data_IF_033169029381
#
_entry.id   IF_033169029381
#
_cell.length_a   1.000
_cell.length_b   1.000
_cell.length_c   1.000
_cell.angle_alpha   90.00
_cell.angle_beta   90.00
_cell.angle_gamma   90.00
#
_symmetry.space_group_name_H-M   'P 1'
#
loop_
_entity.id
_entity.type
_entity.pdbx_description
1 polymer ?
#
# COMPACT_ATOMS: atom_id res chain seq x y z
N UNK A 1 69.90 -33.01 -101.22
CA UNK A 1 70.15 -31.38 -101.39
C UNK A 1 68.98 -31.36 -100.30
N UNK A 2 68.41 -29.93 -99.32
CA UNK A 2 67.42 -29.74 -98.68
C UNK A 2 67.41 -30.26 -97.39
N UNK A 3 67.68 -30.21 -96.30
CA UNK A 3 66.95 -28.73 -94.80
C UNK A 3 65.69 -29.52 -93.69
N UNK A 4 66.17 -29.76 -92.71
CA UNK A 4 65.16 -30.34 -91.93
C UNK A 4 64.98 -28.60 -91.41
N UNK A 5 63.67 -28.99 -91.12
CA UNK A 5 63.08 -27.46 -90.33
C UNK A 5 62.77 -27.61 -88.95
N UNK A 6 63.07 -26.81 -87.96
CA UNK A 6 62.41 -27.12 -86.64
C UNK A 6 61.07 -26.23 -86.48
N UNK A 7 60.56 -27.14 -85.00
CA UNK A 7 59.69 -27.06 -84.77
C UNK A 7 59.80 -26.29 -83.84
N UNK A 8 59.00 -25.61 -84.04
CA UNK A 8 58.70 -24.28 -82.34
C UNK A 8 57.78 -25.10 -80.96
N UNK A 9 58.42 -24.98 -79.97
CA UNK A 9 57.88 -25.08 -78.94
C UNK A 9 57.18 -24.23 -77.90
N UNK A 10 56.06 -24.09 -77.73
CA UNK A 10 55.11 -23.00 -77.37
C UNK A 10 55.27 -23.07 -75.77
N UNK A 11 55.82 -21.59 -75.82
CA UNK A 11 55.56 -21.41 -74.16
C UNK A 11 54.58 -20.84 -73.15
N UNK A 12 54.54 -21.72 -72.17
CA UNK A 12 53.19 -21.14 -70.67
C UNK A 12 53.48 -20.39 -70.58
N UNK A 13 52.19 -19.52 -70.68
CA UNK A 13 52.39 -18.07 -69.66
C UNK A 13 52.45 -18.03 -68.07
N UNK A 14 53.21 -18.30 -67.37
CA UNK A 14 53.16 -17.76 -66.18
C UNK A 14 52.52 -17.13 -65.50
N UNK A 15 51.17 -16.76 -64.69
CA UNK A 15 50.71 -16.19 -63.84
C UNK A 15 51.43 -15.15 -63.27
N UNK A 16 51.60 -14.30 -63.28
CA UNK A 16 52.43 -13.30 -62.10
C UNK A 16 51.90 -13.48 -60.91
N UNK A 17 52.50 -13.85 -60.05
CA UNK A 17 52.05 -13.59 -58.56
C UNK A 17 52.28 -11.63 -58.14
N UNK A 18 50.88 -10.84 -57.72
CA UNK A 18 50.88 -9.91 -58.39
C UNK A 18 51.76 -9.83 -56.37
N UNK A 19 52.56 -9.03 -56.36
CA UNK A 19 53.57 -8.63 -54.71
C UNK A 19 52.71 -7.43 -54.28
N UNK A 20 52.08 -7.65 -53.26
CA UNK A 20 51.80 -6.24 -52.57
C UNK A 20 52.36 -5.74 -52.25
N UNK A 21 52.06 -4.52 -52.33
CA UNK A 21 53.44 -3.25 -51.86
C UNK A 21 53.40 -3.39 -50.57
N UNK A 22 54.46 -3.20 -49.91
CA UNK A 22 54.88 -3.33 -48.22
C UNK A 22 53.86 -1.69 -47.61
N UNK A 23 53.87 -1.15 -48.27
CA UNK A 23 52.82 -0.12 -47.58
C UNK A 23 51.16 0.21 -47.20
N UNK A 24 50.34 -1.22 -48.39
CA UNK A 24 49.50 -1.67 -48.46
C UNK A 24 49.33 -2.74 -47.04
N UNK A 25 50.31 -3.50 -46.98
CA UNK A 25 50.64 -4.69 -46.18
C UNK A 25 50.61 -3.97 -44.72
N UNK A 26 51.27 -2.99 -44.54
CA UNK A 26 51.37 -2.14 -43.24
C UNK A 26 49.75 -1.74 -42.87
N UNK A 27 49.36 -0.98 -43.90
CA UNK A 27 48.30 -0.10 -43.46
C UNK A 27 46.96 -1.48 -43.06
N UNK A 28 47.37 -2.54 -43.59
CA UNK A 28 46.33 -3.81 -43.41
C UNK A 28 46.94 -4.09 -41.94
N UNK A 29 47.99 -4.47 -41.42
CA UNK A 29 48.29 -4.61 -40.14
C UNK A 29 47.79 -3.45 -38.97
N UNK A 30 47.96 -1.89 -39.75
CA UNK A 30 47.48 -0.86 -39.23
C UNK A 30 46.15 -1.02 -38.78
N UNK A 31 45.01 -1.48 -39.64
CA UNK A 31 43.39 -1.94 -39.64
C UNK A 31 43.36 -2.73 -38.49
N UNK A 32 43.76 -4.55 -38.71
CA UNK A 32 43.84 -4.94 -37.76
C UNK A 32 44.23 -4.63 -36.33
N UNK A 33 45.30 -4.49 -36.50
CA UNK A 33 45.82 -3.44 -34.51
C UNK A 33 44.09 -3.16 -34.31
N UNK A 34 44.22 -2.11 -34.75
CA UNK A 34 43.32 -1.20 -34.55
C UNK A 34 41.79 -1.89 -34.35
N UNK A 35 41.09 -2.85 -35.12
CA UNK A 35 39.91 -3.85 -35.01
C UNK A 35 40.47 -4.76 -33.68
N UNK A 36 41.59 -4.83 -33.64
CA UNK A 36 41.55 -5.75 -32.42
C UNK A 36 41.68 -5.09 -31.51
N UNK A 37 42.21 -3.80 -31.16
CA UNK A 37 42.10 -2.57 -30.07
C UNK A 37 40.81 -2.40 -29.32
N UNK A 38 39.82 -2.15 -30.51
CA UNK A 38 38.65 -1.69 -30.72
C UNK A 38 38.07 -2.96 -29.82
N UNK A 39 38.13 -4.26 -30.06
CA UNK A 39 37.69 -5.60 -29.68
C UNK A 39 38.00 -5.85 -28.15
N UNK A 40 39.46 -5.32 -27.85
CA UNK A 40 39.92 -5.23 -26.63
C UNK A 40 39.41 -4.58 -25.46
N UNK A 41 39.27 -3.45 -26.01
CA UNK A 41 38.59 -2.03 -25.58
C UNK A 41 37.46 -2.41 -24.88
N UNK A 42 36.50 -3.16 -25.76
CA UNK A 42 34.75 -2.51 -26.21
C UNK A 42 34.22 -4.24 -25.55
N UNK A 43 34.55 -5.26 -25.85
CA UNK A 43 34.14 -6.31 -26.21
C UNK A 43 34.77 -7.25 -24.57
N UNK A 44 36.16 -7.45 -24.59
CA UNK A 44 36.58 -8.00 -23.53
C UNK A 44 35.98 -7.52 -21.72
N UNK A 45 35.83 -6.24 -21.51
CA UNK A 45 35.06 -5.62 -20.66
C UNK A 45 33.56 -6.01 -20.59
N UNK A 46 32.93 -6.20 -21.61
CA UNK A 46 32.30 -6.72 -22.06
C UNK A 46 31.43 -7.94 -21.26
N UNK A 47 32.20 -8.87 -21.66
CA UNK A 47 32.45 -10.44 -21.81
C UNK A 47 32.58 -10.77 -19.90
N UNK A 48 33.89 -9.90 -19.62
CA UNK A 48 34.05 -10.33 -18.13
C UNK A 48 32.99 -10.07 -17.25
N UNK A 49 32.53 -8.66 -17.66
CA UNK A 49 31.09 -8.39 -16.72
C UNK A 49 29.71 -9.46 -17.17
N UNK A 50 29.75 -9.57 -18.60
CA UNK A 50 28.26 -10.92 -18.36
C UNK A 50 29.07 -12.19 -17.82
N UNK A 51 30.16 -13.03 -17.36
CA UNK A 51 30.84 -14.25 -17.31
C UNK A 51 30.73 -13.70 -15.44
N UNK A 52 30.69 -12.61 -15.10
CA UNK A 52 30.53 -12.10 -13.25
C UNK A 52 29.25 -11.90 -12.96
N UNK A 53 28.23 -11.64 -13.85
CA UNK A 53 26.43 -11.21 -13.79
C UNK A 53 26.06 -12.82 -13.67
N UNK A 54 26.38 -13.76 -15.02
CA UNK A 54 26.00 -15.02 -14.95
C UNK A 54 26.39 -16.51 -13.78
N UNK A 55 28.04 -15.61 -13.15
CA UNK A 55 28.13 -15.97 -11.74
C UNK A 55 27.47 -16.49 -10.92
N UNK A 56 27.06 -14.96 -10.71
CA UNK A 56 26.31 -14.50 -9.20
C UNK A 56 24.96 -15.69 -9.55
N UNK A 57 24.61 -15.91 -10.43
CA UNK A 57 23.22 -16.45 -11.49
C UNK A 57 21.55 -15.98 -11.95
N UNK A 58 22.20 -14.78 -12.48
CA UNK A 58 21.45 -14.12 -13.53
C UNK A 58 21.50 -14.98 -14.87
N UNK A 59 19.46 -14.86 -15.20
CA UNK A 59 19.38 -15.17 -16.67
C UNK A 59 20.07 -14.03 -17.51
N UNK A 60 20.05 -14.72 -19.25
CA UNK A 60 20.29 -13.83 -20.33
C UNK A 60 19.62 -12.79 -20.54
N UNK A 61 18.31 -12.57 -20.20
CA UNK A 61 17.25 -11.65 -20.08
C UNK A 61 17.74 -10.79 -19.10
N UNK A 62 17.57 -11.37 -17.52
CA UNK A 62 18.06 -10.52 -16.41
C UNK A 62 19.39 -9.67 -17.18
N UNK A 63 20.15 -10.31 -17.31
CA UNK A 63 21.68 -9.58 -17.70
C UNK A 63 21.77 -8.34 -19.11
N UNK A 64 20.43 -8.66 -19.49
CA UNK A 64 20.41 -7.52 -20.32
C UNK A 64 19.13 -6.19 -19.98
N UNK A 65 18.48 -6.80 -18.75
CA UNK A 65 17.55 -5.76 -18.04
C UNK A 65 19.15 -4.89 -17.19
N UNK A 66 19.38 -5.80 -16.35
CA UNK A 66 20.63 -5.06 -15.90
C UNK A 66 21.53 -4.35 -16.25
N UNK A 67 21.69 -4.47 -17.52
CA UNK A 67 22.87 -2.99 -18.63
C UNK A 67 21.69 -2.16 -19.29
N UNK A 68 20.44 -2.29 -19.37
CA UNK A 68 19.92 -1.32 -20.07
C UNK A 68 19.67 -0.88 -19.01
N UNK A 69 19.26 -0.87 -17.76
CA UNK A 69 19.04 -0.07 -16.33
C UNK A 69 20.15 0.51 -15.42
N UNK A 70 21.27 0.37 -16.45
CA UNK A 70 22.29 0.44 -15.87
C UNK A 70 22.87 0.22 -13.93
N UNK A 71 22.69 -0.90 -14.04
CA UNK A 71 22.65 -1.56 -12.68
C UNK A 71 23.90 -2.24 -12.26
N UNK A 72 24.40 -2.95 -13.39
CA UNK A 72 25.72 -3.16 -13.55
C UNK A 72 26.92 -3.04 -12.19
N UNK A 73 27.06 -2.14 -12.13
CA UNK A 73 27.90 -1.91 -10.97
C UNK A 73 27.23 -1.92 -9.71
N UNK A 74 26.10 -1.41 -9.15
CA UNK A 74 24.96 -2.06 -7.82
C UNK A 74 25.55 -2.80 -7.68
N UNK A 75 24.50 -3.77 -8.63
CA UNK A 75 24.61 -5.13 -8.67
C UNK A 75 26.49 -6.05 -7.64
N UNK A 76 27.04 -5.89 -8.97
CA UNK A 76 28.48 -6.08 -8.76
C UNK A 76 29.12 -5.97 -7.47
N UNK A 77 29.16 -4.70 -6.86
CA UNK A 77 29.63 -3.89 -5.92
C UNK A 77 28.92 -4.94 -4.64
N UNK A 78 27.82 -4.75 -4.44
CA UNK A 78 26.82 -5.00 -3.06
C UNK A 78 26.72 -6.92 -3.24
N UNK A 79 27.26 -7.58 -4.48
CA UNK A 79 26.68 -8.80 -5.18
C UNK A 79 25.25 -9.08 -4.99
N UNK A 80 24.43 -7.90 -5.20
CA UNK A 80 22.89 -8.16 -5.03
C UNK A 80 22.69 -9.83 -5.60
N UNK A 81 21.89 -10.38 -5.52
CA UNK A 81 21.55 -11.60 -6.35
C UNK A 81 20.31 -12.03 -5.06
N UNK A 82 19.15 -12.80 -5.74
CA UNK A 82 18.38 -13.93 -5.54
C UNK A 82 17.73 -14.13 -6.60
N UNK A 83 16.61 -15.22 -6.52
CA UNK A 83 16.16 -15.83 -7.37
C UNK A 83 14.94 -14.98 -7.31
N UNK A 84 14.03 -14.23 -6.41
CA UNK A 84 13.44 -12.77 -7.21
C UNK A 84 14.24 -12.10 -7.64
N UNK A 85 15.16 -11.41 -7.26
CA UNK A 85 15.14 -10.37 -8.06
C UNK A 85 15.91 -10.69 -9.74
N UNK A 86 16.56 -11.61 -9.80
CA UNK A 86 17.01 -12.72 -10.90
C UNK A 86 15.23 -12.64 -11.92
N UNK A 87 13.96 -13.11 -11.07
CA UNK A 87 12.85 -13.42 -11.74
C UNK A 87 12.34 -11.64 -12.49
N UNK A 88 12.38 -10.34 -11.09
CA UNK A 88 11.99 -9.51 -11.51
C UNK A 88 12.83 -8.74 -12.76
N UNK A 89 13.79 -8.58 -12.65
CA UNK A 89 14.69 -8.52 -13.79
C UNK A 89 14.16 -8.61 -15.24
N UNK A 90 13.87 -10.21 -15.33
CA UNK A 90 13.16 -11.02 -16.29
C UNK A 90 12.01 -9.94 -16.80
N UNK A 91 11.23 -9.89 -16.12
CA UNK A 91 10.25 -8.94 -16.11
C UNK A 91 9.94 -7.56 -17.00
N UNK A 92 8.52 -7.73 -17.32
CA UNK A 92 8.29 -6.69 -18.23
C UNK A 92 7.94 -5.63 -17.15
N UNK A 93 7.45 -5.47 -16.05
CA UNK A 93 7.02 -4.80 -15.02
C UNK A 93 8.36 -4.33 -13.86
N UNK A 94 9.52 -4.63 -14.32
CA UNK A 94 10.98 -4.77 -13.32
C UNK A 94 11.17 -2.76 -13.09
N UNK A 95 11.01 -2.61 -12.01
CA UNK A 95 10.88 -0.86 -11.42
C UNK A 95 12.03 -1.14 -10.37
N UNK A 96 13.44 0.00 -11.16
CA UNK A 96 14.91 -0.16 -10.39
C UNK A 96 14.65 0.89 -9.39
N UNK A 97 13.87 1.76 -8.66
CA UNK A 97 13.59 2.17 -7.85
C UNK A 97 12.84 1.42 -6.73
N UNK A 98 12.78 0.43 -6.99
CA UNK A 98 12.76 -0.60 -5.55
C UNK A 98 13.43 -2.02 -6.24
N UNK A 99 14.72 -1.75 -6.17
CA UNK A 99 15.83 -2.69 -6.14
C UNK A 99 15.83 -3.86 -5.64
N UNK A 100 16.16 -3.31 -4.86
CA UNK A 100 16.69 -3.73 -3.22
C UNK A 100 15.00 -4.65 -2.50
N UNK A 101 14.36 -4.17 -3.13
CA UNK A 101 12.83 -4.91 -2.12
C UNK A 101 13.03 -6.13 -3.26
N UNK A 102 13.12 -6.11 -4.39
CA UNK A 102 13.08 -7.65 -5.75
C UNK A 102 14.19 -8.40 -4.38
N UNK A 103 14.44 -8.32 -3.64
CA UNK A 103 15.35 -9.04 -3.17
C UNK A 103 14.91 -10.55 -2.29
N UNK A 104 13.82 -9.64 -1.73
CA UNK A 104 13.36 -10.08 -0.67
C UNK A 104 11.39 -10.46 -1.27
N UNK A 105 11.34 -9.78 -2.50
CA UNK A 105 10.02 -10.95 -3.03
C UNK A 105 9.73 -10.55 -4.88
N UNK A 106 9.17 -11.89 -4.93
CA UNK A 106 9.55 -11.86 -6.82
C UNK A 106 8.88 -10.67 -7.43
N UNK A 107 7.66 -10.32 -6.99
CA UNK A 107 6.79 -9.57 -7.72
C UNK A 107 6.11 -8.13 -6.90
N UNK A 108 5.98 -7.14 -7.17
CA UNK A 108 5.51 -5.90 -6.49
C UNK A 108 4.26 -5.84 -7.16
N UNK A 109 2.95 -5.61 -6.12
CA UNK A 109 1.89 -4.69 -6.50
C UNK A 109 2.64 -3.26 -6.56
N UNK A 110 1.44 -2.39 -7.05
CA UNK A 110 0.92 -1.12 -6.70
C UNK A 110 1.14 -0.46 -5.64
N UNK A 111 0.50 -1.51 -4.50
CA UNK A 111 0.36 -1.42 -3.35
C UNK A 111 1.54 -1.96 -2.48
N UNK A 112 2.30 -3.24 -2.66
CA UNK A 112 3.33 -3.17 -1.98
C UNK A 112 4.32 -2.16 -2.30
N UNK A 113 4.87 -1.44 -3.56
CA UNK A 113 5.36 -0.46 -3.75
C UNK A 113 5.49 1.26 -3.20
N UNK A 114 4.02 1.49 -2.89
CA UNK A 114 2.65 2.38 -2.02
C UNK A 114 3.17 2.08 -0.71
N UNK A 115 3.36 0.79 0.03
CA UNK A 115 3.74 0.53 1.57
C UNK A 115 5.17 0.89 1.63
N UNK A 116 5.86 0.63 0.86
CA UNK A 116 7.00 0.54 1.06
C UNK A 116 7.60 2.16 1.26
N UNK A 117 7.18 3.20 0.27
CA UNK A 117 7.27 4.07 0.42
C UNK A 117 7.12 5.21 1.10
N UNK A 118 5.27 4.36 2.16
CA UNK A 118 4.95 5.09 3.05
C UNK A 118 5.96 4.84 4.91
N UNK A 119 6.27 3.42 4.50
CA UNK A 119 7.32 3.51 5.51
C UNK A 119 8.58 4.01 5.39
N UNK A 120 9.19 4.38 4.24
CA UNK A 120 10.70 5.02 4.15
C UNK A 120 10.62 6.23 4.34
N UNK A 121 8.88 7.09 4.24
CA UNK A 121 8.17 8.49 4.50
C UNK A 121 8.44 8.72 6.14
N UNK A 122 8.01 7.59 6.24
CA UNK A 122 8.01 7.72 7.87
C UNK A 122 9.60 7.44 8.80
N UNK A 123 10.54 7.27 7.92
CA UNK A 123 11.58 7.06 8.50
C UNK A 123 12.23 5.52 8.58
N UNK A 124 11.18 4.44 8.38
CA UNK A 124 11.92 3.34 8.77
C UNK A 124 13.44 2.80 7.79
N UNK A 125 14.13 2.43 8.16
CA UNK A 125 15.41 2.20 7.68
C UNK A 125 14.98 0.77 6.32
N UNK A 126 15.92 1.13 5.13
CA UNK A 126 15.62 0.48 3.68
C UNK A 126 15.68 -0.99 4.59
N UNK A 127 16.92 -1.49 5.47
CA UNK A 127 17.17 -3.09 5.62
C UNK A 127 15.99 -3.30 6.75
N UNK A 128 14.87 -2.36 7.60
CA UNK A 128 14.29 -2.70 7.85
C UNK A 128 12.84 -2.73 7.23
N UNK A 129 12.57 -1.82 6.41
CA UNK A 129 11.64 -2.39 5.22
C UNK A 129 12.11 -3.89 4.78
N UNK A 130 12.94 -4.48 4.10
CA UNK A 130 13.68 -5.15 3.81
C UNK A 130 12.93 -6.50 4.33
N UNK A 131 13.50 -6.56 5.97
CA UNK A 131 13.22 -7.43 6.80
C UNK A 131 11.99 -7.42 7.22
N UNK A 132 10.69 -6.65 7.14
CA UNK A 132 9.07 -6.38 7.00
C UNK A 132 8.90 -7.62 6.47
N UNK A 133 8.64 -6.92 4.62
CA UNK A 133 8.65 -7.20 3.32
C UNK A 133 8.80 -8.86 3.26
N UNK A 134 9.88 -9.65 4.02
CA UNK A 134 10.82 -10.86 4.02
C UNK A 134 9.88 -11.52 4.57
N UNK A 135 9.35 -11.28 5.64
CA UNK A 135 8.62 -12.14 6.97
C UNK A 135 7.04 -11.87 7.25
N UNK A 136 6.67 -10.80 6.96
CA UNK A 136 4.92 -10.34 6.89
C UNK A 136 4.17 -9.81 5.84
N UNK A 137 3.25 -10.14 6.26
CA UNK A 137 2.12 -9.92 4.68
C UNK A 137 1.50 -8.67 5.05
N UNK A 138 1.58 -8.42 3.58
CA UNK A 138 0.67 -6.83 3.29
C UNK A 138 -0.10 -6.40 4.33
N UNK A 139 -1.12 -7.15 4.86
CA UNK A 139 -1.87 -6.56 5.91
C UNK A 139 -1.46 -6.58 7.67
N UNK A 140 -0.45 -7.60 7.68
CA UNK A 140 0.43 -6.89 8.88
C UNK A 140 1.82 -5.99 9.00
N UNK A 141 1.91 -5.39 7.94
CA UNK A 141 3.01 -4.62 7.53
C UNK A 141 1.88 -3.14 7.93
N UNK A 142 1.14 -2.60 7.32
CA UNK A 142 0.31 -1.70 7.24
C UNK A 142 -0.13 -0.67 8.15
N UNK A 143 -0.39 -1.72 9.54
CA UNK A 143 -0.95 -1.35 10.68
C UNK A 143 0.64 -0.59 11.03
N UNK A 144 1.73 -0.52 10.78
CA UNK A 144 3.07 0.25 11.53
C UNK A 144 2.90 1.73 10.82
N UNK A 145 1.43 2.47 9.44
CA UNK A 145 1.33 3.29 9.26
C UNK A 145 0.67 4.05 10.12
N UNK A 146 -0.02 3.67 10.81
CA UNK A 146 -1.29 3.64 11.87
C UNK A 146 -0.45 3.79 13.44
N UNK A 147 0.48 3.10 13.65
CA UNK A 147 0.75 2.99 15.05
C UNK A 147 2.36 4.18 14.97
N UNK A 148 2.10 4.32 16.48
CA UNK A 148 3.56 5.32 16.80
C UNK A 148 4.92 4.45 15.87
N UNK A 149 5.97 5.52 15.66
CA UNK A 149 7.12 5.02 15.26
C UNK A 149 7.47 3.75 16.21
N UNK A 150 7.77 2.29 15.37
CA UNK A 150 8.36 1.17 15.82
C UNK A 150 10.00 1.18 15.46
N UNK A 151 10.75 1.50 16.51
CA UNK A 151 12.20 1.36 16.14
C UNK A 151 12.93 -0.32 16.09
N UNK A 152 12.12 -0.93 16.80
CA UNK A 152 12.29 -2.55 17.09
C UNK A 152 11.52 -3.38 15.60
N UNK A 153 12.18 -3.19 14.65
CA UNK A 153 11.20 -3.89 13.97
C UNK A 153 11.18 -5.67 13.69
N UNK A 154 12.07 -6.06 14.92
CA UNK A 154 12.57 -7.06 15.22
C UNK A 154 11.27 -7.89 16.24
N UNK A 155 11.29 -7.07 16.95
CA UNK A 155 10.50 -7.67 18.36
C UNK A 155 8.81 -7.50 17.49
N UNK A 156 8.55 -6.41 16.55
CA UNK A 156 7.09 -6.27 15.94
C UNK A 156 7.04 -7.52 15.26
N UNK A 157 7.69 -7.85 14.11
CA UNK A 157 7.93 -9.02 13.64
C UNK A 157 7.34 -10.30 14.09
N UNK A 158 8.26 -10.18 15.57
CA UNK A 158 8.23 -11.41 16.46
C UNK A 158 6.78 -11.58 17.08
N UNK A 159 6.13 -10.57 17.02
CA UNK A 159 4.82 -10.42 17.75
C UNK A 159 3.64 -10.96 16.98
N UNK A 160 4.01 -10.49 15.97
CA UNK A 160 3.07 -10.82 14.50
C UNK A 160 3.11 -12.50 14.21
N UNK A 161 4.53 -13.01 14.01
CA UNK A 161 4.25 -14.25 14.04
C UNK A 161 3.76 -15.13 15.17
N UNK A 162 4.01 -14.57 16.56
CA UNK A 162 3.69 -15.39 18.02
C UNK A 162 2.03 -15.15 17.29
N UNK A 163 1.54 -14.47 17.17
CA UNK A 163 -0.21 -14.40 16.72
C UNK A 163 -0.74 -14.71 15.96
N UNK A 164 0.06 -15.54 14.62
CA UNK A 164 -0.22 -15.73 13.52
C UNK A 164 -1.58 -16.97 13.58
N UNK A 165 -1.54 -17.79 15.15
CA UNK A 165 -2.64 -18.82 14.76
C UNK A 165 -4.25 -18.05 15.25
N UNK A 166 -4.33 -16.09 15.75
CA UNK A 166 -5.27 -15.77 15.16
C UNK A 166 -5.85 -14.89 14.54
N UNK A 167 -4.67 -14.40 13.55
CA UNK A 167 -4.38 -12.79 13.28
C UNK A 167 -4.60 -13.84 11.79
N UNK A 168 -5.01 -12.54 11.29
CA UNK A 168 -5.94 -12.71 9.69
C UNK A 168 -6.12 -11.04 9.08
N UNK A 169 -6.28 -11.29 8.19
CA UNK A 169 -6.78 -9.73 7.26
C UNK A 169 -8.01 -8.87 8.31
N UNK A 170 -8.74 -9.95 8.22
CA UNK A 170 -9.95 -9.35 9.38
C UNK A 170 -9.77 -9.24 10.97
N UNK A 171 -8.79 -9.47 11.26
CA UNK A 171 -8.55 -9.66 12.69
C UNK A 171 -7.63 -9.85 12.89
N UNK A 172 -6.70 -8.69 13.84
CA UNK A 172 -5.52 -8.16 14.13
C UNK A 172 -5.34 -8.17 15.54
N UNK A 173 -4.52 -8.76 16.56
CA UNK A 173 -3.99 -8.52 17.50
C UNK A 173 -2.86 -8.63 18.20
N UNK A 174 -2.04 -8.05 18.82
CA UNK A 174 -1.03 -8.25 19.02
C UNK A 174 -0.73 -7.62 20.53
N UNK A 175 0.55 -8.17 21.45
CA UNK A 175 0.69 -8.42 22.89
C UNK A 175 1.29 -7.08 23.03
N UNK A 176 2.06 -6.22 22.06
CA UNK A 176 3.27 -5.31 22.24
C UNK A 176 2.00 -4.12 21.93
N UNK A 177 2.39 -2.87 23.37
CA UNK A 177 1.88 -1.49 22.50
C UNK A 177 2.44 -0.93 22.13
N UNK A 178 2.37 -1.00 20.73
CA UNK A 178 2.73 -0.36 19.35
C UNK A 178 2.05 1.52 19.37
N UNK A 179 1.20 1.96 20.16
CA UNK A 179 0.40 2.74 20.02
C UNK A 179 -0.12 3.74 21.47
N UNK A 180 0.52 5.43 21.26
CA UNK A 180 0.07 5.82 22.34
C UNK A 180 -0.59 6.97 22.30
N UNK A 181 -2.18 6.42 22.67
CA UNK A 181 -3.22 6.99 22.35
C UNK A 181 -3.48 8.32 22.89
N UNK A 182 -3.57 9.65 22.06
CA UNK A 182 -3.72 10.98 22.26
C UNK A 182 -2.38 11.62 22.93
N UNK A 183 -1.29 10.55 22.82
CA UNK A 183 0.53 11.72 23.07
C UNK A 183 0.67 12.60 21.91
N UNK A 184 0.14 11.95 20.63
CA UNK A 184 0.92 12.60 18.99
C UNK A 184 -0.24 12.43 18.00
N UNK A 185 -0.92 13.99 18.61
CA UNK A 185 -2.31 14.64 17.71
C UNK A 185 -1.83 15.39 16.68
N UNK A 186 -2.77 15.40 15.58
CA UNK A 186 -2.63 17.21 14.91
C UNK A 186 -4.03 17.12 14.80
N UNK A 187 -4.31 18.59 13.99
CA UNK A 187 -5.22 18.58 13.36
C UNK A 187 -6.19 18.02 12.47
N UNK A 188 -7.38 17.72 12.19
CA UNK A 188 -7.79 17.26 10.79
C UNK A 188 -8.02 18.19 9.81
N UNK A 189 -7.78 17.74 8.51
CA UNK A 189 -8.03 18.62 7.34
C UNK A 189 -8.62 18.82 7.30
N UNK A 190 -10.10 19.30 8.07
CA UNK A 190 -11.86 19.12 7.60
C UNK A 190 -12.08 19.72 6.59
N UNK A 191 -12.37 19.63 5.76
CA UNK A 191 -12.28 19.83 4.54
C UNK A 191 -13.65 19.06 3.95
N UNK A 192 -13.76 17.88 3.19
CA UNK A 192 -14.83 17.55 3.47
C UNK A 192 -14.97 15.72 3.57
N UNK A 193 -15.67 15.25 2.98
CA UNK A 193 -16.29 14.03 3.10
C UNK A 193 -14.70 12.81 3.65
N UNK A 194 -13.78 13.28 2.90
CA UNK A 194 -12.83 11.92 3.49
C UNK A 194 -11.48 12.35 4.38
N UNK A 195 -12.11 13.52 5.14
CA UNK A 195 -11.69 14.07 6.28
C UNK A 195 -11.26 12.73 7.62
N UNK A 196 -10.16 12.97 8.11
CA UNK A 196 -10.23 11.44 9.15
C UNK A 196 -10.60 12.23 10.59
N UNK A 197 -11.30 11.87 11.35
CA UNK A 197 -11.17 11.71 12.73
C UNK A 197 -11.06 10.79 13.72
N UNK A 198 -9.97 11.20 14.28
CA UNK A 198 -9.92 9.67 15.72
C UNK A 198 -8.79 10.32 16.60
N UNK A 199 -8.25 9.26 17.60
CA UNK A 199 -7.29 9.53 18.40
C UNK A 199 -5.82 9.89 18.25
N UNK A 200 -5.83 10.26 16.62
CA UNK A 200 -4.82 11.40 16.31
C UNK A 200 -4.77 12.65 15.88
N UNK A 201 -5.98 12.71 14.93
CA UNK A 201 -6.79 13.55 14.10
C UNK A 201 -7.97 14.34 14.83
N UNK A 202 -7.86 15.59 15.25
CA UNK A 202 -8.53 16.61 15.60
C UNK A 202 -9.76 17.69 15.32
N UNK A 203 -10.80 17.87 15.86
CA UNK A 203 -11.77 19.10 15.02
C UNK A 203 -11.16 19.91 16.49
N UNK A 204 -11.45 21.27 16.12
CA UNK A 204 -11.25 22.34 16.80
C UNK A 204 -13.16 22.56 17.19
N UNK A 205 -12.64 23.13 18.46
CA UNK A 205 -14.28 23.62 19.62
C UNK A 205 -14.88 24.44 18.86
N UNK A 206 -14.20 24.60 17.51
CA UNK A 206 -15.89 25.78 16.83
C UNK A 206 -15.77 24.93 15.56
N UNK A 207 -15.94 23.98 15.30
CA UNK A 207 -16.15 23.40 13.77
C UNK A 207 -17.13 22.71 14.45
N UNK A 208 -18.00 23.41 13.32
CA UNK A 208 -19.29 23.00 13.20
C UNK A 208 -19.99 23.28 11.50
N UNK A 209 -20.20 21.50 11.28
CA UNK A 209 -20.53 21.57 9.64
C UNK A 209 -21.50 23.01 9.19
N UNK A 210 -21.74 23.51 7.77
CA UNK A 210 -22.47 24.39 7.84
C UNK A 210 -24.01 23.80 7.05
N UNK A 211 -23.90 22.64 6.40
CA UNK A 211 -24.74 21.86 5.89
C UNK A 211 -25.49 20.76 6.46
N UNK A 212 -25.37 20.96 7.83
CA UNK A 212 -26.59 19.87 8.68
C UNK A 212 -27.74 20.08 8.46
N UNK A 213 -28.40 18.65 8.37
CA UNK A 213 -29.77 18.93 7.77
C UNK A 213 -30.80 17.74 8.92
N UNK A 214 -31.93 18.38 9.71
CA UNK A 214 -31.86 17.27 10.98
C UNK A 214 -32.84 15.85 9.70
N UNK A 215 -32.70 14.77 10.40
CA UNK A 215 -33.09 13.95 10.09
C UNK A 215 -34.41 13.56 10.19
N UNK A 216 -35.56 12.71 8.95
CA UNK A 216 -36.58 12.34 9.03
C UNK A 216 -36.69 11.42 10.47
N UNK A 217 -37.93 11.67 11.15
CA UNK A 217 -37.92 10.73 11.97
C UNK A 217 -38.84 8.97 11.53
N UNK A 218 -38.81 9.18 10.05
CA UNK A 218 -39.10 7.50 9.75
C UNK A 218 -37.64 6.65 9.71
N UNK A 219 -36.06 7.74 9.91
CA UNK A 219 -35.03 7.19 9.39
C UNK A 219 -34.20 7.32 10.90
N UNK A 220 -34.34 8.29 11.90
CA UNK A 220 -34.09 8.56 12.95
C UNK A 220 -34.47 8.78 14.22
N UNK A 221 -34.10 8.65 15.29
CA UNK A 221 -34.65 9.34 16.54
C UNK A 221 -34.75 10.89 16.42
N UNK A 222 -35.44 11.44 17.64
CA UNK A 222 -35.88 13.25 17.42
C UNK A 222 -34.17 13.39 17.42
N UNK A 223 -33.99 14.79 17.16
CA UNK A 223 -33.16 15.64 17.16
C UNK A 223 -31.73 15.08 16.72
N UNK A 224 -31.82 13.92 15.62
CA UNK A 224 -30.48 13.46 14.55
C UNK A 224 -29.90 14.50 13.57
N UNK A 225 -29.20 15.08 13.46
CA UNK A 225 -28.37 15.58 12.56
C UNK A 225 -27.59 15.24 11.77
N UNK A 226 -27.25 15.40 10.50
CA UNK A 226 -26.25 14.61 9.43
C UNK A 226 -25.77 15.74 8.18
N UNK A 227 -24.77 16.05 7.79
CA UNK A 227 -24.64 16.83 6.41
C UNK A 227 -25.39 16.09 5.25
N UNK A 228 -26.08 17.16 4.70
CA UNK A 228 -26.84 17.03 3.62
C UNK A 228 -26.72 15.49 2.99
N UNK A 229 -25.64 15.63 2.46
CA UNK A 229 -25.12 14.58 1.26
C UNK A 229 -25.19 12.93 2.25
N UNK A 230 -24.70 13.05 3.27
CA UNK A 230 -24.69 11.57 4.05
C UNK A 230 -26.35 11.32 4.78
N UNK A 231 -27.09 12.53 4.89
CA UNK A 231 -28.54 12.33 5.28
C UNK A 231 -29.11 12.04 3.93
N UNK A 232 -28.83 12.11 3.03
CA UNK A 232 -29.49 11.68 1.72
C UNK A 232 -29.63 10.07 1.94
N UNK A 233 -28.09 10.05 1.44
CA UNK A 233 -27.35 8.88 1.26
C UNK A 233 -28.14 7.72 2.88
N UNK A 234 -28.09 7.97 3.98
CA UNK A 234 -28.87 7.07 4.66
C UNK A 234 -29.71 6.93 4.11
N UNK A 235 -30.79 7.66 4.02
CA UNK A 235 -32.46 7.27 3.73
C UNK A 235 -32.88 6.20 2.31
N UNK A 236 -31.21 6.55 1.25
CA UNK A 236 -31.54 5.86 0.25
C UNK A 236 -31.19 4.20 0.83
N UNK A 237 -30.22 4.14 1.70
CA UNK A 237 -29.87 2.84 2.57
C UNK A 237 -30.71 2.16 2.87
N UNK A 238 -31.52 3.13 4.13
CA UNK A 238 -32.46 2.65 4.98
C UNK A 238 -34.11 2.34 3.60
N UNK A 239 -34.23 2.59 2.69
CA UNK A 239 -35.01 2.63 1.68
C UNK A 239 -35.05 1.53 1.27
N UNK A 240 -33.86 1.08 0.41
CA UNK A 240 -33.26 -0.52 -0.25
C UNK A 240 -33.27 -1.63 0.64
N UNK A 241 -33.39 -1.41 2.60
CA UNK A 241 -33.34 -2.95 3.02
C UNK A 241 -34.89 -2.72 3.44
N UNK A 242 -35.41 -1.84 3.55
CA UNK A 242 -37.04 -1.94 3.69
C UNK A 242 -37.57 -2.65 2.82
N UNK A 243 -37.12 -2.20 1.40
CA UNK A 243 -37.77 -2.72 0.22
C UNK A 243 -37.10 -4.20 0.19
N UNK A 244 -36.28 -4.80 0.93
CA UNK A 244 -36.13 -6.25 1.21
C UNK A 244 -36.45 -6.62 1.76
N UNK A 245 -37.55 -6.03 2.90
CA UNK A 245 -38.41 -6.98 4.01
C UNK A 245 -37.38 -7.11 5.12
N UNK A 246 -36.61 -6.43 5.27
CA UNK A 246 -35.69 -5.96 6.63
C UNK A 246 -35.99 -5.54 7.65
N UNK A 247 -35.59 -5.88 8.80
CA UNK A 247 -35.62 -4.83 9.71
C UNK A 247 -35.43 -3.78 9.87
N UNK A 248 -36.09 -2.47 10.01
CA UNK A 248 -36.29 -1.44 9.56
C UNK A 248 -35.16 -0.56 10.92
N UNK A 249 -34.49 -0.01 9.98
CA UNK A 249 -33.06 0.88 10.75
C UNK A 249 -33.49 2.40 10.86
N UNK A 250 -32.63 2.78 11.89
CA UNK A 250 -32.97 4.15 12.18
C UNK A 250 -31.47 4.75 12.97
N UNK A 251 -31.28 6.12 12.78
CA UNK A 251 -30.12 6.69 13.49
C UNK A 251 -30.42 6.67 14.60
N UNK A 252 -29.65 6.37 16.10
CA UNK A 252 -29.69 6.21 17.45
C UNK A 252 -29.24 7.68 17.70
N UNK A 253 -28.05 7.51 17.40
CA UNK A 253 -27.19 8.72 17.76
C UNK A 253 -26.59 9.54 16.23
N UNK A 254 -26.42 10.65 16.12
CA UNK A 254 -25.90 11.49 14.82
C UNK A 254 -25.16 12.85 15.58
N UNK A 255 -24.80 13.97 14.57
CA UNK A 255 -24.10 14.69 14.90
C UNK A 255 -24.33 15.43 16.50
N UNK A 256 -23.39 15.08 16.95
CA UNK A 256 -22.76 16.16 18.09
C UNK A 256 -21.78 17.25 18.19
N UNK A 257 -22.13 18.24 18.71
CA UNK A 257 -20.94 19.40 18.95
C UNK A 257 -20.21 18.92 20.01
N UNK A 258 -19.14 19.47 19.52
CA UNK A 258 -18.00 19.75 20.78
C UNK A 258 -18.58 19.90 22.41
N UNK A 259 -19.30 20.56 22.83
CA UNK A 259 -20.16 21.23 24.00
C UNK A 259 -20.68 19.44 24.63
N UNK A 260 -21.38 19.13 23.71
CA UNK A 260 -21.90 17.88 23.98
C UNK A 260 -21.00 16.64 24.18
N UNK A 261 -19.84 16.61 23.28
CA UNK A 261 -18.70 15.41 23.74
C UNK A 261 -18.32 16.05 24.61
N UNK A 262 -18.11 16.88 25.83
CA UNK A 262 -17.11 17.49 26.93
C UNK A 262 -17.87 16.94 27.99
N UNK A 263 -19.36 17.12 27.62
CA UNK A 263 -20.35 16.55 29.24
C UNK A 263 -20.45 15.08 29.20
N UNK A 264 -20.24 14.88 27.89
CA UNK A 264 -20.80 13.26 27.98
C UNK A 264 -19.27 12.33 28.52
N UNK A 265 -17.69 12.80 27.90
CA UNK A 265 -16.80 12.26 27.89
C UNK A 265 -16.27 12.30 30.02
N UNK A 266 -16.55 14.04 30.34
CA UNK A 266 -16.60 14.15 31.52
C UNK A 266 -17.19 13.12 32.67
N UNK A 267 -18.84 12.96 32.02
CA UNK A 267 -19.39 11.88 32.47
C UNK A 267 -19.08 10.24 33.22
N UNK A 268 -18.45 10.00 31.98
CA UNK A 268 -17.70 8.67 32.08
C UNK A 268 -16.17 8.75 32.76
N UNK A 269 -15.08 10.23 32.94
CA UNK A 269 -14.22 10.22 33.58
C UNK A 269 -14.78 9.90 35.18
N UNK A 270 -15.69 10.54 35.41
CA UNK A 270 -16.06 10.79 36.91
C UNK A 270 -17.19 9.51 36.95
N UNK A 271 -16.85 8.58 36.55
CA UNK A 271 -17.71 7.61 37.11
C UNK A 271 -17.13 6.64 36.80
N UNK A 272 -16.43 6.31 35.76
CA UNK A 272 -15.34 4.99 35.98
C UNK A 272 -14.14 5.41 35.76
N UNK A 273 -13.38 6.81 35.60
CA UNK A 273 -11.83 6.78 35.74
C UNK A 273 -11.61 6.79 34.18
N UNK A 274 -10.39 7.80 33.82
CA UNK A 274 -10.11 7.93 32.34
C UNK A 274 -9.96 6.85 31.66
N UNK A 275 -9.07 5.62 31.81
CA UNK A 275 -8.69 5.03 31.13
C UNK A 275 -10.26 4.12 30.58
N UNK A 276 -10.98 3.76 31.20
CA UNK A 276 -12.08 3.34 30.68
C UNK A 276 -12.85 4.16 29.64
N UNK A 277 -12.98 5.56 30.07
CA UNK A 277 -13.46 6.26 29.51
C UNK A 277 -12.76 6.27 28.22
N UNK A 278 -11.30 6.43 27.74
CA UNK A 278 -10.88 6.49 26.21
C UNK A 278 -11.10 4.75 25.94
N UNK A 279 -11.25 4.31 26.25
CA UNK A 279 -11.77 2.86 25.89
C UNK A 279 -13.44 2.44 25.06
N UNK A 280 -13.99 3.55 25.61
CA UNK A 280 -15.43 3.55 24.86
C UNK A 280 -16.08 4.78 24.45
N UNK A 281 -15.09 6.11 24.85
CA UNK A 281 -15.82 7.28 23.99
C UNK A 281 -14.21 8.26 23.44
N UNK A 282 -14.44 8.89 22.73
CA UNK A 282 -13.75 10.26 22.48
C UNK A 282 -13.62 11.07 23.27
N UNK A 283 -12.56 11.61 23.04
CA UNK A 283 -12.01 12.62 23.87
C UNK A 283 -12.89 14.00 22.99
N UNK A 284 -12.88 15.36 23.84
CA UNK A 284 -13.44 16.24 22.74
C UNK A 284 -12.72 16.98 22.19
N UNK A 285 -13.35 16.50 20.41
CA UNK A 285 -12.88 17.15 19.20
C UNK A 285 -11.82 15.99 18.25
N UNK A 286 -11.91 14.43 19.39
CA UNK A 286 -11.43 13.48 18.53
C UNK A 286 -12.99 12.29 18.47
N UNK A 287 -14.20 12.99 18.38
CA UNK A 287 -15.58 12.04 18.08
C UNK A 287 -15.72 12.61 16.33
N UNK A 288 -16.06 11.65 15.41
CA UNK A 288 -16.13 11.27 14.36
C UNK A 288 -17.91 12.20 14.43
N UNK A 289 -18.49 11.83 15.24
CA UNK A 289 -19.89 12.74 15.26
C UNK A 289 -20.07 13.99 15.36
N UNK A 290 -18.72 15.08 15.70
CA UNK A 290 -18.52 16.36 15.26
C UNK A 290 -18.78 16.61 14.13
N UNK A 291 -17.82 15.46 13.04
CA UNK A 291 -17.99 15.76 10.82
C UNK A 291 -19.34 16.04 10.50
N UNK A 292 -20.46 15.66 11.49
CA UNK A 292 -21.76 15.22 10.82
C UNK A 292 -21.91 14.11 10.07
N UNK A 293 -21.19 13.71 9.79
CA UNK A 293 -20.83 12.48 8.56
C UNK A 293 -21.29 10.84 9.65
N UNK A 294 -21.34 10.56 10.68
CA UNK A 294 -20.94 9.51 11.32
C UNK A 294 -22.69 9.50 11.95
N UNK A 295 -23.05 8.02 12.16
CA UNK A 295 -24.57 7.52 12.72
C UNK A 295 -24.05 6.39 13.48
N UNK A 296 -24.78 6.36 14.48
CA UNK A 296 -24.72 5.31 15.35
C UNK A 296 -26.43 4.56 14.98
N UNK A 297 -26.53 3.33 14.57
CA UNK A 297 -27.40 2.48 13.46
C UNK A 297 -27.95 1.72 14.84
N UNK A 298 -29.51 1.75 14.57
CA UNK A 298 -30.55 0.76 15.03
C UNK A 298 -31.18 -0.16 14.76
N UNK A 299 -31.94 -1.46 14.97
CA UNK A 299 -32.71 -1.98 14.08
C UNK A 299 -33.88 -1.84 15.16
N UNK A 300 -34.90 -1.71 14.75
CA UNK A 300 -36.50 -1.31 15.59
C UNK A 300 -36.77 -3.39 16.11
N UNK A 301 -37.13 -2.92 17.69
CA UNK A 301 -36.95 -4.38 17.99
C UNK A 301 -35.77 -5.08 18.43
N UNK A 302 -34.63 -4.40 18.47
CA UNK A 302 -33.51 -5.06 18.72
C UNK A 302 -32.71 -4.16 19.81
N UNK A 303 -32.09 -4.44 21.23
CA UNK A 303 -31.42 -3.70 21.30
C UNK A 303 -29.97 -3.61 20.96
N UNK A 304 -29.25 -2.23 20.99
CA UNK A 304 -28.28 -1.92 20.71
C UNK A 304 -27.12 -2.70 20.59
N UNK A 305 -27.09 -3.29 21.83
CA UNK A 305 -25.60 -4.59 22.24
C UNK A 305 -26.30 -5.90 21.66
N UNK A 306 -27.11 -5.75 20.81
CA UNK A 306 -27.64 -7.21 20.04
C UNK A 306 -27.83 -6.47 18.81
N UNK A 307 -27.27 -5.80 18.42
CA UNK A 307 -27.41 -5.10 16.23
C UNK A 307 -26.50 -6.04 15.78
N UNK A 308 -25.55 -6.62 16.16
CA UNK A 308 -24.70 -7.15 15.44
C UNK A 308 -25.43 -8.83 15.23
N UNK A 309 -26.47 -9.07 15.83
CA UNK A 309 -27.03 -10.15 15.46
C UNK A 309 -28.18 -10.10 14.41
N UNK A 310 -28.63 -9.11 14.21
CA UNK A 310 -29.89 -8.53 13.78
C UNK A 310 -29.63 -8.61 11.92
N UNK A 311 -30.78 -9.25 11.45
CA UNK A 311 -30.13 -9.32 9.75
C UNK A 311 -30.21 -8.30 9.30
N UNK A 312 -30.52 -6.95 9.56
CA UNK A 312 -30.54 -5.87 9.12
C UNK A 312 -29.04 -5.20 8.92
N UNK A 313 -28.23 -5.31 10.23
CA UNK A 313 -26.93 -5.36 10.04
C UNK A 313 -25.94 -6.69 9.23
N UNK A 314 -26.36 -7.43 8.90
CA UNK A 314 -25.99 -8.50 8.17
C UNK A 314 -25.81 -7.46 6.71
N UNK A 315 -27.22 -7.09 6.48
CA UNK A 315 -27.00 -7.04 4.83
C UNK A 315 -26.18 -5.48 4.86
N UNK A 316 -26.35 -4.62 6.21
CA UNK A 316 -25.29 -3.42 6.01
C UNK A 316 -23.89 -4.03 5.91
N UNK A 317 -23.21 -5.04 6.58
CA UNK A 317 -21.89 -5.44 6.25
C UNK A 317 -21.86 -5.38 4.88
N UNK A 318 -22.70 -6.28 3.96
CA UNK A 318 -22.27 -6.51 2.32
C UNK A 318 -23.04 -5.43 1.31
N UNK A 319 -23.76 -4.25 1.92
CA UNK A 319 -24.16 -2.86 1.63
C UNK A 319 -24.14 -2.04 1.85
N UNK A 320 -23.67 -1.08 3.23
CA UNK A 320 -23.87 -0.17 3.77
C UNK A 320 -22.38 0.46 2.46
N UNK A 321 -21.70 -0.15 1.96
CA UNK A 321 -20.58 0.61 1.21
C UNK A 321 -21.17 1.32 -0.02
N UNK A 322 -22.13 0.86 -0.93
CA UNK A 322 -22.73 1.15 -2.22
C UNK A 322 -23.31 2.15 -2.04
N UNK A 323 -23.81 2.72 -0.60
CA UNK A 323 -24.14 4.47 -0.02
C UNK A 323 -23.65 5.14 0.60
N UNK A 324 -22.03 4.61 0.45
CA UNK A 324 -21.25 5.32 1.10
C UNK A 324 -20.76 5.51 2.78
N UNK A 325 -21.42 4.42 3.09
CA UNK A 325 -20.96 4.03 4.67
C UNK A 325 -20.13 3.14 4.60
N UNK A 326 -19.35 3.02 5.82
CA UNK A 326 -18.17 2.01 6.32
C UNK A 326 -18.79 1.71 7.65
N UNK A 327 -18.60 0.50 8.10
CA UNK A 327 -18.59 -0.08 9.46
C UNK A 327 -17.04 0.23 10.18
N UNK A 328 -17.14 1.53 10.81
CA UNK A 328 -16.32 2.03 11.16
C UNK A 328 -14.95 1.26 12.13
N UNK A 329 -15.53 0.93 12.84
CA UNK A 329 -15.12 0.26 14.14
C UNK A 329 -15.00 -1.59 13.84
N UNK A 330 -14.71 -2.41 13.08
CA UNK A 330 -14.67 -3.70 12.90
C UNK A 330 -14.33 -4.51 14.19
N UNK A 331 -15.20 -5.54 14.51
CA UNK A 331 -14.38 -6.53 15.80
C UNK A 331 -13.16 -6.63 14.96
N UNK A 332 -11.97 -6.92 15.82
CA UNK A 332 -10.73 -7.32 15.60
C UNK A 332 -9.66 -6.32 15.59
N UNK A 333 -10.27 -5.29 15.00
CA UNK A 333 -9.04 -4.02 14.49
C UNK A 333 -9.24 -3.38 16.27
N UNK A 334 -9.37 -3.74 17.08
CA UNK A 334 -9.29 -2.82 18.31
C UNK A 334 -7.96 -2.11 18.48
N UNK A 335 -6.70 -2.82 18.39
CA UNK A 335 -5.37 -2.74 18.16
C UNK A 335 -4.85 -1.75 17.59
N UNK A 336 -5.98 -1.16 16.25
CA UNK A 336 -5.25 -0.12 15.11
C UNK A 336 -6.53 0.85 15.66
N UNK A 337 -7.42 0.89 15.32
CA UNK A 337 -8.47 1.77 15.44
C UNK A 337 -8.53 2.44 17.06
N UNK A 338 -8.23 1.73 18.00
CA UNK A 338 -8.15 2.43 19.31
C UNK A 338 -9.75 2.12 19.60
N UNK A 339 -10.56 1.86 19.24
CA UNK A 339 -12.17 1.56 19.29
C UNK A 339 -12.31 0.30 19.93
N UNK A 340 -13.09 -0.39 20.62
CA UNK A 340 -13.96 -1.41 20.91
C UNK A 340 -14.02 -1.87 19.82
N UNK A 341 -14.85 -2.81 18.90
CA UNK A 341 -15.72 -3.34 18.16
C UNK A 341 -17.28 -2.30 18.42
N UNK A 342 -17.57 -1.83 17.52
CA UNK A 342 -18.93 -0.79 17.95
C UNK A 342 -19.82 -1.15 16.34
N UNK A 343 -20.49 -2.44 16.04
CA UNK A 343 -21.51 -2.79 15.29
C UNK A 343 -22.55 -1.59 14.58
N UNK A 344 -22.59 -0.61 15.56
CA UNK A 344 -23.72 0.38 14.99
C UNK A 344 -22.62 1.50 14.72
N UNK A 345 -21.65 1.50 14.44
CA UNK A 345 -20.62 2.77 14.54
C UNK A 345 -20.76 2.86 13.02
N UNK A 346 -21.52 4.12 12.54
CA UNK A 346 -21.29 3.85 10.33
C UNK A 346 -20.78 5.42 10.29
N UNK A 347 -19.62 5.42 9.53
CA UNK A 347 -18.96 6.81 8.63
C UNK A 347 -19.52 7.06 7.39
N UNK A 348 -19.84 7.73 6.99
CA UNK A 348 -19.68 8.55 5.30
C UNK A 348 -18.63 8.98 5.00
N UNK A 349 -18.39 7.99 4.04
CA UNK A 349 -17.37 9.21 2.88
C UNK A 349 -17.63 8.74 1.75
N UNK A 350 -18.65 9.02 0.86
CA UNK A 350 -19.49 8.98 -0.42
C UNK A 350 -19.15 7.40 -0.83
N UNK A 351 -19.60 7.60 -1.98
CA UNK A 351 -19.72 5.99 -2.08
C UNK A 351 -18.79 5.82 -2.84
N UNK A 352 -17.82 6.29 -4.27
CA UNK A 352 -16.21 5.68 -4.07
C UNK A 352 -15.77 5.41 -3.27
N UNK A 353 -15.06 6.06 -2.09
CA UNK A 353 -14.39 5.63 -1.30
C UNK A 353 -14.70 5.15 -0.15
N UNK A 354 -15.82 4.83 0.16
CA UNK A 354 -16.44 3.89 1.02
C UNK A 354 -16.70 2.25 0.27
N UNK A 355 -16.84 2.14 -1.26
CA UNK A 355 -16.51 0.58 -1.90
C UNK A 355 -14.93 0.87 -1.98
N UNK A 356 -14.10 1.84 -2.03
CA UNK A 356 -12.65 1.57 -1.99
C UNK A 356 -12.38 0.64 -0.60
N UNK A 357 -12.59 1.59 0.69
CA UNK A 357 -11.74 1.21 1.51
C UNK A 357 -13.06 -0.35 2.01
N UNK A 358 -13.93 -0.48 1.49
CA UNK A 358 -14.58 -2.21 1.71
C UNK A 358 -13.72 -2.90 1.14
N UNK A 359 -13.62 -2.91 -0.26
CA UNK A 359 -13.10 -3.75 -0.90
C UNK A 359 -11.35 -4.10 -0.82
N UNK A 360 -10.81 -3.27 0.09
CA UNK A 360 -9.52 -3.47 0.37
C UNK A 360 -9.19 -4.12 1.59
N UNK A 361 -10.54 -4.74 2.71
CA UNK A 361 -10.56 -5.08 3.89
C UNK A 361 -9.28 -3.93 4.87
N UNK A 362 -9.44 -3.33 4.57
CA UNK A 362 -8.65 -2.34 5.93
C UNK A 362 -9.33 -1.22 6.43
N UNK A 363 -8.87 -1.44 7.57
CA UNK A 363 -9.94 -0.01 8.27
C UNK A 363 -9.65 1.03 7.83
N UNK A 364 -10.47 2.37 8.04
CA UNK A 364 -10.19 3.48 7.18
C UNK A 364 -9.12 4.40 7.73
N UNK A 365 -8.40 3.93 9.04
CA UNK A 365 -7.41 4.43 9.67
C UNK A 365 -5.90 4.12 8.46
N UNK A 366 -5.94 2.54 8.16
CA UNK A 366 -5.47 1.81 7.42
C UNK A 366 -4.97 2.42 6.14
N UNK A 367 -6.53 2.32 5.76
CA UNK A 367 -6.86 3.55 4.26
C UNK A 367 -6.05 4.29 3.97
N UNK A 368 -6.52 5.69 5.21
CA UNK A 368 -6.21 6.64 5.17
C UNK A 368 -4.62 6.64 4.93
N UNK A 369 -3.89 6.48 5.86
CA UNK A 369 -2.71 6.72 6.07
C UNK A 369 -1.83 6.06 4.59
N UNK A 370 -2.36 4.87 3.91
CA UNK A 370 -1.46 4.24 3.14
C UNK A 370 -1.95 5.32 1.56
N UNK A 371 -3.11 5.47 1.64
CA UNK A 371 -3.65 5.70 -0.20
C UNK A 371 -4.48 7.16 0.27
N UNK A 372 -4.61 8.38 1.01
CA UNK A 372 -4.87 9.52 1.33
C UNK A 372 -3.90 10.61 1.55
N UNK A 373 -2.85 9.87 2.19
CA UNK A 373 -1.88 11.04 3.01
C UNK A 373 -0.90 11.26 2.16
#
# INVERSE_FOLDING_TARGET
>A
MATKVPVKKRKVKRRRRRRIRKSVLFGLIGIAAAIVLVFVLTTIPKITTDNKLKGLGYSKESIAMIKRQKLTKTILSDKLYSDNLNAALASENFNKDYLRLYLVTDSLSEDDTRLYDRLRARNYPEDSCLKLFEKLNFWEITPLLVFDYVSDVDAYIQDCTDHRDVNSENHFELSGNYVHWYDSTSASDAKDVSMIVNKRYYLGENYAPDDLVPLSLTYAAKDCYLRQEAADAMAAMCDELNAGGKPKMYASSSYRDYQYQVNLYNGYVNSKGQEWADSISARPGFSEHQTGLTVDMAATGAQLSKFADTEAFQWMQQNAHRFGWILRYPEGKETITGYNYEAWHYRYLGVELATKVHDSGLTYDEYYELYLR
#
